data_IF_243583714839
#
_entry.id   IF_243583714839
#
_cell.length_a   1.000
_cell.length_b   1.000
_cell.length_c   1.000
_cell.angle_alpha   90.00
_cell.angle_beta   90.00
_cell.angle_gamma   90.00
#
_symmetry.space_group_name_H-M   'P 1'
#
loop_
_entity.id
_entity.type
_entity.pdbx_description
1 polymer ?
#
# COMPACT_ATOMS: atom_id res chain seq x y z
N UNK A 1 6.41 18.20 25.78
CA UNK A 1 7.72 18.81 24.81
C UNK A 1 7.93 19.64 25.84
N UNK A 2 9.29 20.20 25.83
CA UNK A 2 10.14 20.76 26.58
C UNK A 2 10.85 22.23 25.64
N UNK A 3 10.42 23.63 26.03
CA UNK A 3 10.90 24.50 25.63
C UNK A 3 12.17 25.09 26.22
N UNK A 4 13.45 24.92 26.14
CA UNK A 4 14.39 25.66 26.86
C UNK A 4 14.51 26.94 26.87
N UNK A 5 14.83 28.10 27.60
CA UNK A 5 15.33 29.61 27.83
C UNK A 5 14.37 30.25 27.02
N UNK A 6 13.23 30.53 27.35
CA UNK A 6 11.84 30.73 26.66
C UNK A 6 12.54 32.64 26.72
N UNK A 7 12.34 33.58 25.99
CA UNK A 7 11.89 35.05 26.12
C UNK A 7 11.21 35.71 24.89
N UNK A 8 10.76 36.64 25.27
CA UNK A 8 9.52 37.43 24.67
C UNK A 8 9.87 38.96 25.36
N UNK A 9 9.25 39.72 24.30
CA UNK A 9 8.85 41.12 24.61
C UNK A 9 7.47 41.21 24.61
N UNK A 10 7.37 42.05 25.93
CA UNK A 10 5.99 42.52 26.75
C UNK A 10 5.81 44.16 26.12
N UNK A 11 4.93 44.48 25.28
CA UNK A 11 4.43 45.55 24.85
C UNK A 11 2.87 45.82 25.19
N UNK A 12 2.37 46.53 26.16
CA UNK A 12 1.10 46.38 26.47
C UNK A 12 0.82 48.34 25.99
N UNK A 13 -0.16 48.41 25.19
CA UNK A 13 -0.36 49.65 24.80
C UNK A 13 -2.27 49.52 25.81
N UNK A 14 -2.08 50.42 26.51
CA UNK A 14 -3.31 51.13 27.19
C UNK A 14 -3.80 52.56 26.68
N UNK A 15 -5.06 52.41 26.16
CA UNK A 15 -5.85 53.31 25.63
C UNK A 15 -6.56 54.30 27.48
N UNK A 16 -6.05 55.00 27.98
CA UNK A 16 -6.83 55.93 29.16
C UNK A 16 -5.51 56.82 29.24
N UNK A 17 -6.10 57.73 29.37
CA UNK A 17 -5.20 58.99 30.21
C UNK A 17 -4.85 58.93 31.83
N UNK A 18 -5.38 57.89 32.64
CA UNK A 18 -4.18 57.31 33.39
C UNK A 18 -3.47 56.41 34.00
N UNK A 19 -3.04 54.96 32.83
CA UNK A 19 -2.39 54.33 33.00
C UNK A 19 -1.54 54.25 31.24
N UNK A 20 -0.32 54.68 31.74
CA UNK A 20 0.63 54.80 30.99
C UNK A 20 1.13 53.49 30.10
N UNK A 21 1.35 53.30 29.05
CA UNK A 21 2.18 51.69 28.06
C UNK A 21 2.98 51.87 29.08
N UNK A 22 3.31 50.40 28.51
CA UNK A 22 4.67 49.70 29.31
C UNK A 22 5.41 48.48 28.76
N UNK A 23 6.39 48.79 28.75
CA UNK A 23 7.49 48.05 27.62
C UNK A 23 8.17 46.97 28.83
N UNK A 24 8.58 45.91 28.32
CA UNK A 24 9.07 45.07 29.63
C UNK A 24 9.65 43.47 28.81
N UNK A 25 10.51 42.85 29.23
CA UNK A 25 11.27 41.64 29.65
C UNK A 25 9.88 40.60 30.03
N UNK A 26 9.91 39.71 29.32
CA UNK A 26 9.55 38.04 30.06
C UNK A 26 10.15 36.88 29.48
N UNK A 27 10.89 35.80 30.59
CA UNK A 27 12.02 35.14 30.27
C UNK A 27 11.56 33.60 31.17
N UNK A 28 11.60 32.91 30.49
CA UNK A 28 11.06 31.05 31.46
C UNK A 28 12.45 30.18 31.17
N UNK A 29 13.32 29.65 32.58
CA UNK A 29 14.10 28.40 32.29
C UNK A 29 13.74 27.88 31.27
N UNK A 30 12.33 27.47 31.44
CA UNK A 30 11.83 26.10 30.66
C UNK A 30 10.20 25.92 30.46
N UNK A 31 9.70 26.09 29.26
CA UNK A 31 7.82 25.87 29.32
C UNK A 31 7.71 24.02 29.53
N UNK A 32 7.25 23.65 29.74
CA UNK A 32 6.90 22.07 29.56
C UNK A 32 5.37 22.00 29.27
N UNK A 33 5.42 21.58 28.34
CA UNK A 33 3.79 21.11 27.83
C UNK A 33 3.88 19.57 27.94
N UNK A 34 2.82 19.34 28.24
CA UNK A 34 2.08 17.79 28.14
C UNK A 34 0.40 17.82 28.23
N UNK A 35 0.73 17.24 26.94
CA UNK A 35 -1.13 16.82 26.73
C UNK A 35 -1.06 15.55 26.39
N UNK A 36 -2.55 14.59 26.42
CA UNK A 36 -2.63 13.44 25.74
C UNK A 36 -3.26 13.70 24.36
N UNK A 37 -2.94 13.13 23.15
CA UNK A 37 -3.40 13.34 21.58
C UNK A 37 -4.58 12.04 21.91
N UNK A 38 -5.83 11.97 21.71
CA UNK A 38 -6.72 10.82 21.37
C UNK A 38 -7.18 11.03 19.92
N UNK A 39 -7.01 9.70 19.56
CA UNK A 39 -6.92 9.73 17.92
C UNK A 39 -8.62 8.40 18.53
N UNK A 40 -9.32 9.14 17.28
CA UNK A 40 -10.79 8.53 16.65
C UNK A 40 -10.85 8.46 15.41
N UNK A 41 -12.26 7.60 15.05
CA UNK A 41 -12.33 7.38 13.83
C UNK A 41 -13.87 8.24 14.15
N UNK A 42 -14.15 9.08 12.94
CA UNK A 42 -15.27 9.82 12.67
C UNK A 42 -16.57 8.57 11.81
N UNK A 43 -17.74 8.82 11.67
CA UNK A 43 -18.89 8.34 10.94
C UNK A 43 -18.47 7.89 9.46
N UNK A 44 -17.58 8.98 8.71
CA UNK A 44 -17.20 8.73 7.60
C UNK A 44 -15.64 7.92 7.17
N UNK A 45 -15.05 7.93 8.44
CA UNK A 45 -13.75 7.30 8.30
C UNK A 45 -12.91 7.78 8.22
N UNK A 46 -13.11 8.95 8.19
CA UNK A 46 -11.94 10.26 9.11
C UNK A 46 -11.27 10.11 10.19
N UNK A 47 -9.99 9.98 10.51
CA UNK A 47 -9.35 10.51 11.54
C UNK A 47 -9.41 11.40 12.20
N UNK A 48 -9.90 11.34 13.20
CA UNK A 48 -9.97 12.76 14.33
C UNK A 48 -9.24 12.77 15.64
N UNK A 49 -8.09 13.84 16.04
CA UNK A 49 -7.46 13.78 16.76
C UNK A 49 -7.94 15.27 17.91
N UNK A 50 -8.39 14.80 19.17
CA UNK A 50 -8.66 15.44 20.16
C UNK A 50 -7.47 15.12 21.35
N UNK A 51 -7.08 16.94 21.76
CA UNK A 51 -6.08 17.33 23.09
C UNK A 51 -7.03 16.67 24.24
N UNK A 52 -6.48 16.19 25.29
CA UNK A 52 -7.11 16.04 26.34
C UNK A 52 -5.91 16.10 27.34
N UNK A 53 -6.54 16.71 28.31
CA UNK A 53 -5.32 17.27 29.68
C UNK A 53 -4.38 18.00 29.40
N UNK A 54 -4.64 18.92 28.20
CA UNK A 54 -2.98 19.96 28.38
C UNK A 54 -2.79 20.61 29.27
N UNK A 55 -1.49 20.53 29.86
CA UNK A 55 -0.98 20.85 31.25
C UNK A 55 0.53 21.59 30.66
N UNK A 56 0.48 23.12 30.72
CA UNK A 56 1.35 23.99 30.42
C UNK A 56 2.18 24.19 32.07
N UNK A 57 3.68 23.97 31.99
CA UNK A 57 4.03 24.59 33.32
C UNK A 57 5.49 25.35 32.73
N UNK A 58 5.62 27.13 33.38
CA UNK A 58 6.31 27.45 33.40
C UNK A 58 7.01 28.02 34.21
N UNK A 59 8.70 27.07 34.25
CA UNK A 59 10.09 26.99 35.07
C UNK A 59 10.92 28.36 35.12
N UNK A 60 10.79 28.88 36.37
CA UNK A 60 11.32 30.10 36.51
C UNK A 60 11.41 31.19 35.58
N UNK A 61 9.80 31.38 35.81
CA UNK A 61 9.41 32.97 34.91
C UNK A 61 10.03 33.78 35.53
N UNK A 62 10.55 34.99 34.81
CA UNK A 62 10.84 35.97 35.43
C UNK A 62 10.45 36.79 34.92
N UNK A 63 10.27 38.44 35.32
CA UNK A 63 9.18 39.46 34.21
C UNK A 63 10.05 40.93 34.96
N UNK A 64 10.72 41.50 33.76
CA UNK A 64 11.18 42.99 33.91
C UNK A 64 10.54 43.90 32.90
N UNK A 65 9.81 45.04 34.04
CA UNK A 65 9.19 45.96 33.39
C UNK A 65 10.11 47.17 32.79
N UNK A 66 10.00 47.88 32.16
CA UNK A 66 10.70 48.69 31.67
C UNK A 66 10.24 50.20 32.73
N UNK A 67 11.12 51.31 32.92
CA UNK A 67 10.72 52.53 33.84
C UNK A 67 10.65 52.54 35.03
N UNK A 68 10.03 53.86 35.38
CA UNK A 68 9.72 54.26 36.64
C UNK A 68 9.05 53.32 37.60
N UNK A 69 8.06 52.43 37.01
CA UNK A 69 7.31 51.36 37.36
C UNK A 69 7.97 50.18 37.88
N UNK A 70 9.03 49.90 37.46
CA UNK A 70 10.06 48.69 37.78
C UNK A 70 10.31 48.66 39.45
N UNK A 71 10.38 49.97 40.26
CA UNK A 71 10.73 49.57 41.61
C UNK A 71 9.23 50.12 42.78
N UNK A 72 8.86 50.64 41.96
CA UNK A 72 6.94 51.38 42.87
C UNK A 72 6.11 50.17 42.55
N UNK A 73 6.51 49.27 41.82
CA UNK A 73 5.30 48.03 41.79
C UNK A 73 5.77 46.15 41.94
N UNK A 74 6.88 46.09 42.85
CA UNK A 74 7.38 44.86 43.43
C UNK A 74 5.78 44.14 43.73
N UNK A 75 5.07 44.31 43.98
CA UNK A 75 4.14 43.33 44.87
C UNK A 75 2.78 43.20 43.56
N UNK A 76 2.77 44.08 42.68
CA UNK A 76 2.24 44.22 41.43
C UNK A 76 3.24 43.10 39.99
N UNK A 77 4.40 42.56 40.40
CA UNK A 77 5.33 41.74 39.96
C UNK A 77 4.70 40.65 40.47
N UNK A 78 4.27 40.22 41.54
CA UNK A 78 3.79 38.75 41.79
C UNK A 78 2.18 38.50 41.58
N UNK A 79 1.58 39.98 41.41
CA UNK A 79 -0.14 39.46 40.90
C UNK A 79 0.07 39.24 39.19
N UNK A 80 1.20 39.81 38.34
CA UNK A 80 1.68 40.15 37.29
C UNK A 80 2.30 39.39 37.10
N UNK A 81 2.75 38.05 37.64
CA UNK A 81 3.73 36.94 37.70
C UNK A 81 2.66 36.15 37.38
N UNK A 82 1.75 35.99 38.20
CA UNK A 82 0.32 34.39 38.08
C UNK A 82 -0.68 35.40 37.14
N UNK A 83 -0.94 36.31 36.79
CA UNK A 83 -1.87 36.67 35.31
C UNK A 83 -1.41 36.61 34.14
N UNK A 84 0.22 36.76 34.09
CA UNK A 84 0.73 36.56 32.56
C UNK A 84 1.32 35.44 32.53
N UNK A 85 1.62 34.52 33.66
CA UNK A 85 1.70 32.90 33.55
C UNK A 85 -0.08 32.21 33.06
N UNK A 86 -0.88 32.56 33.74
CA UNK A 86 -2.13 32.26 32.94
C UNK A 86 -2.24 32.61 31.86
N UNK A 87 -2.02 33.78 31.46
CA UNK A 87 -2.51 34.40 30.01
C UNK A 87 -1.37 33.47 29.18
N UNK A 88 -0.09 33.05 29.40
CA UNK A 88 0.74 32.41 28.95
C UNK A 88 -0.02 30.89 28.24
N UNK A 89 -0.39 30.45 29.82
CA UNK A 89 -0.43 29.14 29.83
C UNK A 89 -1.73 29.11 29.14
N UNK A 90 -2.64 30.34 28.92
CA UNK A 90 -3.90 30.34 28.06
C UNK A 90 -3.86 30.23 26.62
N UNK A 91 -2.63 30.99 26.22
CA UNK A 91 -2.54 30.96 24.65
C UNK A 91 -2.04 29.60 24.20
N UNK A 92 -0.64 29.34 25.29
CA UNK A 92 -0.26 28.20 24.56
C UNK A 92 -1.25 26.76 25.03
N UNK A 93 -1.81 26.71 25.58
CA UNK A 93 -3.74 25.91 25.54
C UNK A 93 -4.46 26.18 24.03
N UNK A 94 -4.51 27.13 23.80
CA UNK A 94 -5.00 27.81 22.88
C UNK A 94 -4.23 26.83 21.24
N UNK A 95 -2.86 27.35 21.34
CA UNK A 95 -1.82 27.60 19.94
C UNK A 95 -2.12 25.43 20.30
N UNK A 96 -1.82 24.76 21.37
CA UNK A 96 -1.68 23.37 21.30
C UNK A 96 -2.60 22.55 20.80
N UNK A 97 -3.91 23.06 21.18
CA UNK A 97 -5.37 22.40 21.37
C UNK A 97 -5.56 22.45 19.62
N UNK A 98 -5.59 23.84 18.95
CA UNK A 98 -5.39 24.00 17.65
C UNK A 98 -4.30 23.53 16.67
N UNK A 99 -3.44 23.53 17.26
CA UNK A 99 -2.18 23.46 15.99
C UNK A 99 -1.51 22.13 15.95
N UNK A 100 -1.79 21.81 16.93
CA UNK A 100 -0.89 20.24 17.31
C UNK A 100 -1.88 18.86 17.23
N UNK A 101 -3.00 19.39 17.65
CA UNK A 101 -4.18 18.43 17.54
C UNK A 101 -4.54 18.30 15.71
N UNK A 102 -4.90 19.79 15.12
CA UNK A 102 -4.86 19.47 13.72
C UNK A 102 -3.62 18.99 12.46
N UNK A 103 -2.53 19.01 13.45
CA UNK A 103 -0.98 18.43 13.17
C UNK A 103 -1.10 17.26 12.73
N UNK A 104 -1.30 16.44 13.91
CA UNK A 104 -1.26 15.02 14.21
C UNK A 104 -2.52 14.66 13.29
N UNK A 105 -3.99 15.22 13.58
CA UNK A 105 -4.99 14.87 12.14
C UNK A 105 -4.34 14.74 11.23
N UNK A 106 -3.81 15.86 10.75
CA UNK A 106 -3.56 15.84 9.31
C UNK A 106 -2.36 14.97 9.19
N UNK A 107 -1.33 14.74 10.03
CA UNK A 107 -0.48 13.56 9.65
C UNK A 107 -1.34 12.56 9.43
N UNK A 108 -2.33 12.13 10.40
CA UNK A 108 -2.97 10.46 10.25
C UNK A 108 -3.42 10.00 9.09
N UNK A 109 -4.04 11.64 8.74
CA UNK A 109 -5.27 11.38 7.54
C UNK A 109 -4.06 11.66 6.27
N UNK A 110 -3.26 11.69 6.03
CA UNK A 110 -1.70 11.37 4.59
C UNK A 110 -1.61 10.10 4.78
N UNK A 111 -1.92 9.28 5.92
CA UNK A 111 -1.91 7.83 5.99
C UNK A 111 -2.93 7.00 5.17
N UNK A 112 -4.11 7.42 4.69
CA UNK A 112 -5.01 6.84 3.98
C UNK A 112 -4.33 6.90 2.80
N UNK A 113 -3.95 6.01 1.83
CA UNK A 113 -3.51 5.95 0.48
C UNK A 113 -4.75 6.15 -0.81
N UNK A 114 -4.55 7.03 -1.12
CA UNK A 114 -5.10 7.01 -2.42
C UNK A 114 -3.83 7.14 -4.21
N UNK A 115 -3.41 6.10 -4.21
CA UNK A 115 -2.34 5.77 -5.16
C UNK A 115 -2.35 5.36 -6.59
N UNK A 116 -2.17 5.81 -7.79
CA UNK A 116 -1.84 5.64 -9.22
C UNK A 116 -1.03 4.89 -9.51
N UNK A 117 -0.92 3.85 -10.22
CA UNK A 117 0.15 2.94 -10.77
C UNK A 117 -0.03 2.07 -12.16
N UNK A 118 0.46 1.77 -12.73
CA UNK A 118 0.32 1.12 -13.82
C UNK A 118 1.12 -0.49 -14.11
N UNK A 119 0.49 -1.46 -13.80
CA UNK A 119 1.20 -2.29 -14.09
C UNK A 119 1.21 -3.02 -15.51
N UNK A 120 2.62 -3.11 -15.96
CA UNK A 120 2.98 -3.21 -17.35
C UNK A 120 2.54 -4.52 -17.90
N UNK A 121 2.56 -4.95 -18.75
CA UNK A 121 2.19 -5.85 -19.66
C UNK A 121 3.28 -6.83 -19.54
N UNK A 122 2.55 -7.89 -18.55
CA UNK A 122 3.14 -9.09 -17.91
C UNK A 122 4.18 -9.47 -18.71
N UNK A 123 3.36 -9.95 -20.31
CA UNK A 123 4.29 -10.50 -21.89
C UNK A 123 4.22 -9.64 -22.60
N UNK A 124 5.47 -9.94 -23.38
CA UNK A 124 5.05 -8.65 -24.96
C UNK A 124 3.99 -9.06 -25.62
N UNK A 125 3.25 -8.26 -25.93
CA UNK A 125 1.42 -8.35 -26.60
C UNK A 125 0.92 -8.14 -25.39
N UNK A 126 1.05 -8.30 -24.10
CA UNK A 126 -0.12 -7.72 -23.12
C UNK A 126 0.22 -6.26 -22.70
N UNK A 127 -1.42 -5.82 -22.83
CA UNK A 127 -1.44 -4.75 -22.26
C UNK A 127 -1.55 -4.02 -20.41
N UNK A 128 -0.84 -3.11 -20.41
CA UNK A 128 -0.32 -1.99 -19.20
C UNK A 128 -2.09 -1.61 -18.70
N UNK A 129 -1.94 -2.18 -17.20
CA UNK A 129 -3.51 -1.97 -17.19
C UNK A 129 -3.01 -0.79 -15.82
N UNK A 130 -3.86 0.74 -15.89
CA UNK A 130 -3.69 1.44 -14.53
C UNK A 130 -4.46 0.98 -13.42
N UNK A 131 -4.36 1.19 -12.12
CA UNK A 131 -4.59 0.67 -10.87
C UNK A 131 -4.61 1.61 -10.19
N UNK A 132 -5.70 2.16 -8.71
CA UNK A 132 -5.44 2.61 -8.36
C UNK A 132 -5.62 2.15 -6.57
N UNK A 133 -5.03 2.00 -5.63
CA UNK A 133 -5.08 2.02 -3.99
C UNK A 133 -5.45 2.71 -3.57
N UNK A 134 -7.15 2.36 -3.00
CA UNK A 134 -7.58 3.82 -2.45
C UNK A 134 -7.80 2.70 -0.87
N UNK A 135 -7.68 3.38 0.09
CA UNK A 135 -8.08 3.19 1.78
C UNK A 135 -8.58 3.81 2.53
N UNK A 136 -8.80 3.89 3.98
CA UNK A 136 -9.92 4.25 4.20
C UNK A 136 -9.60 3.99 5.94
N UNK A 137 -9.59 4.04 6.94
CA UNK A 137 -9.46 4.30 8.45
C UNK A 137 -10.05 3.05 8.87
N UNK A 138 -10.18 1.96 9.52
CA UNK A 138 -10.86 1.22 10.16
C UNK A 138 -10.66 0.86 11.22
N UNK A 139 -9.43 1.09 12.10
CA UNK A 139 -8.83 1.38 13.37
C UNK A 139 -7.90 2.12 13.66
N UNK A 140 -7.60 2.64 14.95
CA UNK A 140 -6.75 3.58 15.51
C UNK A 140 -6.86 3.07 16.65
N UNK A 141 -5.32 2.36 17.34
CA UNK A 141 -5.55 1.74 18.67
C UNK A 141 -3.67 2.39 19.05
N UNK A 142 -3.81 2.99 20.08
CA UNK A 142 -2.44 3.26 20.32
C UNK A 142 -2.15 2.99 21.66
N UNK A 143 -1.09 2.45 22.12
CA UNK A 143 -0.89 1.93 23.44
C UNK A 143 0.93 2.53 23.68
N UNK A 144 0.70 2.69 24.93
CA UNK A 144 2.41 2.99 25.31
C UNK A 144 3.85 2.13 24.71
N UNK A 145 3.39 1.39 24.06
CA UNK A 145 4.26 0.42 23.60
C UNK A 145 4.15 0.32 21.67
N UNK A 146 2.86 1.01 21.25
CA UNK A 146 3.58 1.28 20.20
C UNK A 146 1.94 1.99 19.00
N UNK A 147 1.68 2.21 18.16
CA UNK A 147 0.41 2.20 17.90
C UNK A 147 0.04 1.04 16.09
N UNK A 148 -1.34 0.65 16.56
CA UNK A 148 -1.68 0.15 14.99
C UNK A 148 -3.23 1.12 14.33
N UNK A 149 -2.78 0.74 13.35
CA UNK A 149 -3.45 1.47 12.09
C UNK A 149 -4.42 0.24 11.29
N UNK A 150 -5.39 0.31 11.47
CA UNK A 150 -5.71 -0.53 10.28
C UNK A 150 -6.95 -0.21 9.53
N UNK A 151 -6.52 -0.46 7.83
CA UNK A 151 -6.87 0.06 7.07
C UNK A 151 -7.92 -1.11 6.46
N UNK A 152 -9.03 -0.18 5.79
CA UNK A 152 -9.64 -1.12 4.71
C UNK A 152 -9.62 -0.58 3.62
N UNK A 153 -8.97 -1.40 2.74
CA UNK A 153 -8.47 -1.30 0.97
C UNK A 153 -9.30 -1.70 0.18
N UNK A 154 -8.84 -0.89 -0.92
CA UNK A 154 -9.33 -1.62 -2.51
C UNK A 154 -9.12 -1.47 -3.62
N UNK A 155 -8.65 -2.16 -4.61
CA UNK A 155 -7.62 -2.02 -6.12
C UNK A 155 -8.80 -1.44 -6.97
N UNK A 156 -8.72 -0.53 -7.44
CA UNK A 156 -9.86 -0.20 -8.69
C UNK A 156 -9.32 -0.14 -10.23
N UNK A 157 -9.32 -0.36 -10.89
CA UNK A 157 -9.41 -0.29 -12.63
C UNK A 157 -10.45 0.24 -13.12
N UNK A 158 -10.57 0.40 -14.40
CA UNK A 158 -11.47 0.75 -15.55
C UNK A 158 -11.87 -0.93 -15.78
N UNK A 159 -13.48 -0.95 -16.15
CA UNK A 159 -13.56 -2.65 -16.88
C UNK A 159 -12.91 -2.65 -18.49
N UNK A 160 -12.14 -3.94 -19.06
CA UNK A 160 -12.11 -3.85 -20.18
C UNK A 160 -12.50 -5.32 -20.46
N UNK A 161 -13.11 -6.48 -19.44
CA UNK A 161 -13.54 -7.51 -20.02
C UNK A 161 -14.87 -7.14 -20.48
N UNK A 162 -15.03 -8.53 -21.56
CA UNK A 162 -16.15 -8.37 -22.37
C UNK A 162 -17.22 -9.31 -21.33
N UNK A 163 -17.27 -9.82 -20.36
CA UNK A 163 -17.95 -10.36 -19.30
C UNK A 163 -18.96 -9.77 -18.20
N UNK A 164 -20.11 -9.87 -18.86
CA UNK A 164 -21.86 -9.20 -18.81
C UNK A 164 -21.71 -9.56 -16.80
N UNK A 165 -21.23 -10.00 -15.99
CA UNK A 165 -21.84 -10.31 -14.63
C UNK A 165 -20.18 -10.41 -14.08
N UNK A 166 -19.63 -9.78 -13.09
CA UNK A 166 -18.78 -9.77 -11.99
C UNK A 166 -18.68 -9.35 -10.93
N UNK A 167 -18.74 -9.72 -9.55
CA UNK A 167 -18.93 -10.33 -8.96
C UNK A 167 -17.95 -9.77 -7.76
N UNK A 168 -16.62 -9.50 -8.26
CA UNK A 168 -15.90 -8.92 -7.49
C UNK A 168 -14.54 -9.92 -7.40
N UNK A 169 -14.07 -9.58 -7.03
CA UNK A 169 -12.65 -10.58 -6.06
C UNK A 169 -13.09 -11.09 -4.99
N UNK A 170 -12.28 -12.87 -5.23
CA UNK A 170 -13.10 -13.74 -4.18
C UNK A 170 -12.53 -13.66 -3.11
N UNK A 171 -13.20 -13.41 -1.62
CA UNK A 171 -12.40 -13.58 -0.40
C UNK A 171 -11.85 -14.78 -0.15
N UNK A 172 -10.85 -15.03 1.06
CA UNK A 172 -10.75 -15.91 1.42
C UNK A 172 -11.81 -16.52 2.53
N UNK A 173 -12.27 -15.79 3.06
CA UNK A 173 -13.68 -16.45 3.96
C UNK A 173 -12.99 -17.62 5.21
N UNK A 174 -12.08 -17.21 5.83
CA UNK A 174 -11.34 -17.70 6.69
C UNK A 174 -11.11 -19.31 6.21
N UNK A 175 -10.57 -19.59 4.72
CA UNK A 175 -10.10 -20.96 4.77
C UNK A 175 -11.54 -22.19 4.63
N UNK A 176 -13.14 -21.26 5.25
CA UNK A 176 -14.27 -22.20 5.47
C UNK A 176 -14.05 -22.18 6.99
N UNK A 177 -13.43 -21.53 7.66
CA UNK A 177 -12.81 -21.82 9.21
C UNK A 177 -14.37 -20.74 9.56
N UNK A 178 -14.48 -21.21 11.31
CA UNK A 178 -15.51 -20.71 12.29
C UNK A 178 -15.30 -19.12 11.92
N UNK A 179 -14.02 -18.47 12.09
CA UNK A 179 -13.55 -17.29 12.28
C UNK A 179 -11.78 -16.65 11.99
N UNK A 180 -11.84 -15.25 11.63
CA UNK A 180 -10.17 -14.86 10.94
C UNK A 180 -9.55 -14.83 12.55
N UNK A 181 -8.50 -15.67 12.90
CA UNK A 181 -7.38 -15.06 13.47
C UNK A 181 -7.21 -13.63 13.24
N UNK A 182 -6.93 -12.62 14.03
CA UNK A 182 -6.87 -10.98 14.23
C UNK A 182 -5.05 -11.10 13.74
N UNK A 183 -4.53 -10.29 12.76
CA UNK A 183 -3.09 -10.25 12.41
C UNK A 183 -2.79 -9.86 14.05
N UNK A 184 -1.73 -10.15 14.77
CA UNK A 184 -0.35 -9.90 15.08
C UNK A 184 0.72 -9.58 14.56
N UNK A 185 1.38 -8.55 14.60
CA UNK A 185 2.10 -7.84 14.53
C UNK A 185 3.35 -8.26 15.05
N UNK A 186 4.61 -8.99 14.43
CA UNK A 186 5.37 -9.57 14.71
C UNK A 186 6.39 -8.74 15.19
N UNK A 187 6.50 -7.22 15.35
CA UNK A 187 7.78 -6.29 15.92
C UNK A 187 8.70 -6.85 16.21
N UNK A 188 9.27 -6.68 14.43
CA UNK A 188 10.52 -7.15 14.71
C UNK A 188 11.54 -6.28 14.04
N UNK A 189 10.57 -4.88 13.68
CA UNK A 189 11.16 -3.39 13.05
C UNK A 189 10.37 -2.67 13.71
N UNK A 190 10.53 -1.10 13.72
CA UNK A 190 10.40 -0.08 14.05
C UNK A 190 9.10 0.36 13.32
N UNK A 191 8.90 -0.36 12.18
CA UNK A 191 7.57 0.31 11.34
C UNK A 191 7.26 -1.11 10.89
N UNK A 192 5.92 -1.47 10.44
CA UNK A 192 5.46 -2.91 10.03
C UNK A 192 4.26 -2.82 9.46
N UNK A 193 3.62 -3.38 8.41
CA UNK A 193 2.71 -3.17 7.07
C UNK A 193 2.04 -4.51 6.94
N UNK A 194 1.05 -4.77 7.64
CA UNK A 194 0.45 -6.14 7.09
C UNK A 194 -0.46 -6.32 6.38
N UNK A 195 -0.59 -6.74 5.28
CA UNK A 195 -1.06 -6.71 4.39
C UNK A 195 -1.78 -8.42 4.46
N UNK A 196 -3.59 -8.38 3.94
CA UNK A 196 -4.65 -9.20 4.18
C UNK A 196 -4.62 -10.39 2.79
N UNK A 197 -4.90 -11.28 2.64
CA UNK A 197 -5.13 -12.24 1.81
C UNK A 197 -5.77 -11.77 0.62
N UNK A 198 -6.71 -11.42 0.89
CA UNK A 198 -7.95 -10.54 -0.06
C UNK A 198 -7.63 -9.42 -0.21
N UNK A 199 -6.94 -8.51 0.22
CA UNK A 199 -6.11 -7.16 -0.33
C UNK A 199 -5.31 -7.49 -1.09
N UNK A 200 -4.24 -8.77 -1.16
CA UNK A 200 -3.29 -8.93 -2.49
C UNK A 200 -3.93 -9.55 -3.98
N UNK A 201 -5.49 -10.22 -3.14
CA UNK A 201 -6.05 -11.11 -4.33
C UNK A 201 -6.92 -9.98 -5.35
N UNK A 202 -6.98 -8.54 -4.32
CA UNK A 202 -7.77 -7.42 -5.58
C UNK A 202 -6.57 -7.25 -6.88
N UNK A 203 -5.32 -7.76 -6.57
CA UNK A 203 -4.49 -7.16 -7.62
C UNK A 203 -4.58 -8.17 -8.89
N UNK A 204 -4.81 -9.57 -8.78
CA UNK A 204 -4.99 -10.29 -10.09
C UNK A 204 -5.95 -10.10 -10.60
N UNK A 205 -6.79 -9.76 -9.61
CA UNK A 205 -8.28 -9.28 -10.11
C UNK A 205 -8.71 -8.02 -10.80
N UNK A 206 -7.93 -7.36 -10.36
CA UNK A 206 -7.96 -6.05 -11.07
C UNK A 206 -6.85 -5.99 -12.61
N UNK A 207 -6.13 -7.05 -12.37
CA UNK A 207 -5.83 -7.28 -13.74
C UNK A 207 -6.43 -7.80 -14.89
N UNK A 208 -7.35 -8.91 -14.62
CA UNK A 208 -8.39 -9.74 -15.13
C UNK A 208 -8.98 -8.83 -16.01
N UNK A 209 -9.38 -8.01 -14.54
CA UNK A 209 -10.94 -7.12 -14.78
C UNK A 209 -10.24 -5.50 -15.51
N UNK A 210 -9.50 -5.23 -15.78
CA UNK A 210 -8.38 -3.75 -16.84
C UNK A 210 -8.30 -4.79 -17.60
N UNK A 211 -8.71 -6.13 -18.19
CA UNK A 211 -8.07 -6.52 -19.82
C UNK A 211 -6.40 -7.07 -19.76
N UNK A 212 -5.58 -6.78 -18.92
CA UNK A 212 -4.34 -7.37 -19.05
C UNK A 212 -3.97 -8.88 -19.24
N UNK A 213 -5.28 -9.65 -18.80
CA UNK A 213 -5.09 -11.44 -19.26
C UNK A 213 -5.24 -11.88 -20.11
N UNK A 214 -5.31 -11.08 -20.98
CA UNK A 214 -6.03 -11.67 -22.63
C UNK A 214 -4.61 -10.82 -23.97
N UNK A 215 -4.22 -11.81 -24.76
CA UNK A 215 -2.91 -11.30 -25.44
C UNK A 215 -2.26 -12.35 -26.26
N UNK A 216 -2.05 -11.96 -27.48
CA UNK A 216 -1.33 -13.00 -28.67
C UNK A 216 0.04 -12.69 -28.21
N UNK A 217 0.48 -14.14 -27.92
CA UNK A 217 1.99 -14.48 -28.08
C UNK A 217 2.26 -14.58 -29.89
N UNK A 218 3.03 -13.62 -30.17
CA UNK A 218 3.79 -13.54 -31.60
C UNK A 218 4.87 -14.98 -30.83
N UNK A 219 5.28 -15.76 -32.07
CA UNK A 219 6.06 -17.02 -32.10
C UNK A 219 7.45 -16.28 -32.36
N UNK A 220 7.95 -15.20 -32.59
CA UNK A 220 9.37 -14.80 -32.32
C UNK A 220 10.07 -14.96 -30.33
N UNK A 221 8.84 -14.81 -29.86
CA UNK A 221 9.28 -14.55 -27.98
C UNK A 221 9.33 -16.44 -27.86
N UNK A 222 9.21 -17.39 -28.89
CA UNK A 222 8.87 -18.84 -28.58
C UNK A 222 10.71 -19.34 -28.78
N UNK A 223 11.68 -18.72 -27.68
CA UNK A 223 12.80 -19.07 -28.30
C UNK A 223 13.47 -20.51 -28.96
N UNK A 224 13.67 -20.90 -30.17
CA UNK A 224 13.83 -22.33 -31.02
C UNK A 224 12.41 -23.31 -30.89
N UNK A 225 11.32 -22.12 -30.63
CA UNK A 225 10.24 -23.21 -30.50
C UNK A 225 10.05 -23.32 -32.22
N UNK A 226 10.03 -22.30 -32.90
CA UNK A 226 9.54 -21.97 -34.22
C UNK A 226 10.28 -22.83 -35.18
N UNK A 227 11.66 -23.60 -34.65
CA UNK A 227 12.74 -24.63 -35.65
C UNK A 227 12.45 -25.94 -35.27
N UNK A 228 11.68 -26.01 -33.66
CA UNK A 228 11.37 -27.78 -33.68
C UNK A 228 10.11 -27.48 -33.90
N UNK A 229 9.03 -26.86 -34.13
CA UNK A 229 8.20 -26.97 -34.60
C UNK A 229 8.26 -26.92 -35.77
N UNK A 230 8.65 -26.63 -37.00
CA UNK A 230 9.19 -26.75 -38.40
C UNK A 230 9.33 -27.88 -38.52
N UNK A 231 10.42 -28.57 -37.68
CA UNK A 231 10.71 -29.97 -37.54
C UNK A 231 9.46 -31.41 -37.71
N UNK A 232 8.12 -30.48 -37.59
CA UNK A 232 6.85 -31.53 -37.45
C UNK A 232 6.16 -30.73 -38.45
N UNK A 233 6.90 -29.57 -39.70
CA UNK A 233 5.80 -29.72 -40.67
C UNK A 233 4.59 -28.36 -40.61
N UNK A 234 5.25 -27.88 -39.33
CA UNK A 234 4.14 -26.64 -38.66
C UNK A 234 4.71 -25.33 -39.20
N UNK A 235 4.08 -24.52 -39.65
CA UNK A 235 4.21 -22.98 -39.59
C UNK A 235 3.04 -22.17 -39.49
N UNK A 236 3.34 -20.81 -39.25
CA UNK A 236 2.66 -20.12 -39.34
C UNK A 236 1.63 -20.39 -38.28
N UNK A 237 2.49 -20.42 -36.47
CA UNK A 237 2.14 -20.54 -35.42
C UNK A 237 1.36 -19.30 -35.00
N UNK A 238 0.28 -19.21 -34.62
CA UNK A 238 -0.44 -18.40 -33.82
C UNK A 238 -0.97 -18.43 -32.13
N UNK A 239 -0.65 -17.35 -31.12
CA UNK A 239 -1.46 -18.33 -30.00
C UNK A 239 -2.28 -16.62 -29.15
N UNK A 240 -3.15 -17.28 -28.90
CA UNK A 240 -3.88 -16.18 -27.97
C UNK A 240 -4.60 -16.64 -26.89
N UNK A 241 -4.04 -15.99 -25.97
CA UNK A 241 -4.35 -16.55 -24.38
C UNK A 241 -5.41 -15.58 -23.80
N UNK A 242 -6.40 -16.24 -23.22
CA UNK A 242 -7.56 -15.26 -22.88
C UNK A 242 -7.72 -16.31 -21.17
N UNK A 243 -7.39 -15.21 -20.20
CA UNK A 243 -8.09 -16.00 -19.05
C UNK A 243 -9.79 -16.09 -18.96
N UNK A 244 -10.38 -16.41 -18.93
CA UNK A 244 -11.81 -16.80 -18.58
C UNK A 244 -12.05 -16.28 -17.06
N UNK A 245 -11.55 -16.34 -16.12
CA UNK A 245 -11.56 -16.34 -14.86
C UNK A 245 -10.23 -15.54 -14.34
N UNK A 246 -10.50 -14.69 -13.13
CA UNK A 246 -9.47 -13.82 -12.52
C UNK A 246 -9.10 -15.05 -11.81
N UNK A 247 -7.48 -14.75 -11.72
CA UNK A 247 -6.64 -15.57 -11.10
C UNK A 247 -7.09 -15.54 -9.25
N UNK A 248 -6.63 -16.54 -8.65
CA UNK A 248 -7.08 -16.26 -7.40
C UNK A 248 -5.40 -16.88 -6.54
N UNK A 249 -5.13 -15.75 -5.61
CA UNK A 249 -4.52 -16.06 -4.25
C UNK A 249 -4.93 -16.56 -2.96
N UNK A 250 -4.68 -17.39 -2.68
CA UNK A 250 -4.73 -18.30 -1.46
C UNK A 250 -4.03 -19.32 -0.94
N UNK A 251 -3.83 -18.71 0.31
CA UNK A 251 -3.26 -19.45 1.30
C UNK A 251 -4.13 -20.52 1.90
N UNK A 252 -5.24 -21.24 1.55
CA UNK A 252 -6.60 -22.04 2.22
C UNK A 252 -5.61 -23.51 1.49
N UNK A 253 -4.57 -24.17 2.04
CA UNK A 253 -3.89 -25.21 1.75
C UNK A 253 -2.92 -26.04 2.82
N UNK A 254 -3.03 -27.19 3.44
CA UNK A 254 -2.16 -27.79 4.43
C UNK A 254 -0.79 -27.27 4.77
N UNK A 255 -0.20 -26.61 3.72
CA UNK A 255 1.17 -26.17 4.20
C UNK A 255 1.19 -24.24 4.48
N UNK A 256 0.02 -23.78 4.40
CA UNK A 256 -0.52 -22.45 4.39
C UNK A 256 0.40 -21.11 3.54
N UNK A 257 1.15 -22.29 2.58
CA UNK A 257 1.38 -21.38 1.67
C UNK A 257 0.48 -20.72 0.44
N UNK A 258 1.10 -19.42 0.17
CA UNK A 258 0.57 -18.64 -0.85
C UNK A 258 0.45 -19.06 -2.43
N UNK A 259 -0.68 -19.50 -2.79
CA UNK A 259 -0.65 -20.29 -3.80
C UNK A 259 -1.55 -19.09 -4.57
N UNK A 260 -1.03 -19.18 -6.51
CA UNK A 260 -1.88 -18.59 -7.19
C UNK A 260 -2.04 -19.36 -8.25
N UNK A 261 -3.82 -19.37 -8.28
CA UNK A 261 -4.61 -20.21 -9.02
C UNK A 261 -5.35 -19.77 -10.46
N UNK A 262 -4.76 -20.08 -11.80
CA UNK A 262 -5.72 -19.97 -12.64
C UNK A 262 -6.54 -21.22 -13.13
N UNK A 263 -7.24 -20.66 -12.98
CA UNK A 263 -9.00 -21.31 -13.98
C UNK A 263 -9.01 -20.97 -15.46
N UNK A 264 -9.88 -21.84 -16.35
CA UNK A 264 -10.14 -21.50 -17.22
C UNK A 264 -9.17 -20.53 -18.43
N UNK A 265 -8.35 -20.93 -18.65
CA UNK A 265 -7.15 -20.01 -19.31
C UNK A 265 -7.68 -20.64 -20.64
N UNK A 266 -8.55 -20.16 -21.96
CA UNK A 266 -8.72 -20.38 -22.83
C UNK A 266 -6.98 -19.71 -23.65
N UNK A 267 -6.83 -21.02 -24.43
CA UNK A 267 -5.57 -20.79 -25.30
C UNK A 267 -6.25 -21.53 -26.97
N UNK A 268 -5.83 -20.17 -27.87
CA UNK A 268 -6.44 -20.31 -29.06
C UNK A 268 -5.04 -20.44 -29.91
N UNK A 269 -4.89 -21.89 -30.82
CA UNK A 269 -3.74 -22.39 -31.29
C UNK A 269 -4.27 -21.81 -33.03
N UNK A 270 -3.82 -21.38 -33.68
CA UNK A 270 -4.00 -21.54 -35.10
C UNK A 270 -2.48 -21.76 -35.79
N UNK A 271 -2.20 -22.45 -36.93
CA UNK A 271 -1.28 -22.71 -37.25
C UNK A 271 -1.38 -23.63 -38.78
N UNK A 272 -0.21 -23.67 -39.43
CA UNK A 272 -0.61 -24.64 -40.86
C UNK A 272 0.06 -25.98 -40.49
N UNK A 273 -0.22 -27.22 -40.87
CA UNK A 273 0.63 -28.35 -40.95
C UNK A 273 0.31 -28.99 -42.39
N UNK A 274 1.36 -29.28 -43.22
CA UNK A 274 1.52 -30.00 -43.96
C UNK A 274 0.57 -29.28 -45.16
N UNK A 275 0.69 -28.20 -45.17
CA UNK A 275 -0.07 -27.29 -45.95
C UNK A 275 -1.99 -26.91 -45.69
N UNK A 276 -2.02 -27.44 -44.52
CA UNK A 276 -3.65 -27.12 -44.76
C UNK A 276 -3.65 -26.53 -42.39
N UNK A 277 -4.65 -25.23 -43.26
CA UNK A 277 -4.60 -24.39 -41.53
C UNK A 277 -5.38 -25.60 -40.15
N UNK A 278 -5.04 -25.22 -39.49
CA UNK A 278 -5.29 -25.68 -38.18
C UNK A 278 -5.56 -25.06 -36.82
N UNK A 279 -6.77 -24.67 -36.53
CA UNK A 279 -7.17 -24.19 -35.26
C UNK A 279 -7.70 -25.04 -34.17
N UNK A 280 -7.39 -24.78 -32.53
CA UNK A 280 -7.45 -25.52 -31.85
C UNK A 280 -7.71 -24.92 -30.70
N UNK A 281 -8.59 -25.22 -29.86
CA UNK A 281 -9.23 -24.27 -28.61
C UNK A 281 -8.61 -25.29 -27.40
N UNK A 282 -7.78 -25.25 -26.39
CA UNK A 282 -7.28 -25.87 -25.84
C UNK A 282 -8.25 -24.56 -24.27
N UNK A 283 -8.32 -25.68 -23.46
CA UNK A 283 -8.19 -24.57 -21.81
C UNK A 283 -7.09 -24.90 -20.99
N UNK A 284 -6.74 -24.47 -20.12
CA UNK A 284 -5.83 -25.17 -19.27
C UNK A 284 -5.77 -24.33 -17.53
N UNK A 285 -5.50 -25.14 -17.12
CA UNK A 285 -5.88 -24.73 -15.36
C UNK A 285 -4.03 -24.87 -14.48
N UNK A 286 -3.83 -24.07 -13.91
CA UNK A 286 -2.49 -23.57 -13.35
C UNK A 286 -2.60 -23.52 -12.01
N UNK A 287 -1.74 -24.07 -11.25
CA UNK A 287 -1.41 -23.53 -9.68
C UNK A 287 0.41 -23.76 -9.70
N UNK A 288 0.80 -22.08 -8.90
CA UNK A 288 1.76 -21.83 -8.93
C UNK A 288 1.99 -21.27 -7.22
N UNK A 289 3.01 -21.23 -6.85
CA UNK A 289 3.77 -20.90 -5.44
C UNK A 289 3.74 -19.29 -5.97
N UNK A 290 3.32 -18.84 -4.61
CA UNK A 290 3.21 -16.77 -5.29
C UNK A 290 3.59 -16.27 -4.10
N UNK A 291 4.22 -15.43 -4.04
CA UNK A 291 5.54 -14.64 -2.65
C UNK A 291 5.87 -13.28 -3.33
N UNK A 292 5.62 -12.83 -1.96
CA UNK A 292 5.82 -11.71 -1.94
C UNK A 292 7.66 -10.90 -1.80
N UNK A 293 8.02 -10.39 -2.95
CA UNK A 293 9.45 -9.78 -3.14
C UNK A 293 9.47 -8.62 -2.96
N UNK A 294 10.51 -8.26 -2.29
CA UNK A 294 11.42 -6.74 -2.75
C UNK A 294 12.07 -6.55 -4.12
N UNK A 295 11.66 -5.78 -5.04
CA UNK A 295 12.10 -5.46 -6.05
C UNK A 295 12.74 -3.80 -5.99
N UNK A 296 13.87 -3.45 -6.92
CA UNK A 296 13.90 -2.04 -7.22
C UNK A 296 13.95 -2.02 -8.34
N UNK A 297 13.12 -0.58 -8.88
CA UNK A 297 13.64 -0.11 -10.63
C UNK A 297 14.95 0.28 -10.92
N UNK A 298 15.04 0.24 -11.69
CA UNK A 298 16.59 0.58 -12.48
C UNK A 298 17.24 2.53 -11.60
N UNK A 299 15.63 3.19 -11.11
CA UNK A 299 16.15 4.47 -10.68
C UNK A 299 16.52 4.66 -9.16
N UNK A 300 16.35 3.17 -8.47
CA UNK A 300 16.56 2.64 -7.12
C UNK A 300 15.35 2.57 -6.42
N UNK A 301 14.47 2.69 -6.54
CA UNK A 301 12.83 2.73 -5.93
C UNK A 301 12.56 1.54 -5.28
N UNK A 302 12.59 1.21 -3.91
CA UNK A 302 11.84 0.23 -3.52
C UNK A 302 10.37 0.03 -3.85
N UNK A 303 9.95 -1.24 -4.51
CA UNK A 303 8.56 -1.98 -4.69
C UNK A 303 8.52 -3.45 -3.94
N UNK A 304 7.06 -3.14 -3.71
CA UNK A 304 6.28 -4.92 -3.39
C UNK A 304 6.39 -5.65 -4.52
N UNK A 305 7.22 -6.65 -5.16
CA UNK A 305 6.39 -7.60 -5.92
C UNK A 305 5.69 -8.66 -5.79
N UNK A 306 4.61 -9.15 -7.08
CA UNK A 306 4.10 -10.38 -6.74
C UNK A 306 4.91 -11.23 -7.51
N UNK A 307 5.84 -12.45 -7.13
CA UNK A 307 6.53 -13.01 -7.83
C UNK A 307 5.97 -15.04 -7.79
N UNK A 308 6.00 -15.18 -9.00
CA UNK A 308 5.67 -16.79 -9.54
C UNK A 308 6.66 -17.88 -9.51
N UNK A 309 6.67 -18.45 -8.68
CA UNK A 309 7.29 -19.63 -8.71
C UNK A 309 6.93 -20.49 -10.02
N UNK A 310 7.86 -21.37 -10.28
CA UNK A 310 7.52 -22.45 -11.72
C UNK A 310 5.93 -23.13 -11.03
N UNK A 311 5.01 -23.11 -12.01
CA UNK A 311 3.32 -23.99 -11.43
C UNK A 311 3.89 -25.56 -11.44
N UNK A 312 3.03 -25.38 -10.37
CA UNK A 312 3.06 -27.04 -9.64
C UNK A 312 2.07 -28.34 -10.22
N UNK A 313 1.13 -27.24 -10.83
CA UNK A 313 0.21 -28.40 -11.42
C UNK A 313 0.10 -27.49 -12.78
N UNK A 314 -0.16 -28.01 -13.89
CA UNK A 314 -0.62 -27.69 -14.81
C UNK A 314 -1.36 -28.75 -16.06
N UNK A 315 -2.85 -28.18 -15.83
CA UNK A 315 -3.95 -29.31 -16.33
C UNK A 315 -4.30 -28.74 -17.74
N UNK A 316 -4.25 -29.71 -18.90
CA UNK A 316 -4.61 -29.02 -20.07
C UNK A 316 -5.29 -30.06 -20.56
N UNK A 317 -6.47 -30.07 -21.21
CA UNK A 317 -7.61 -30.20 -21.98
C UNK A 317 -8.15 -29.52 -23.26
N UNK A 318 -8.24 -30.25 -24.47
CA UNK A 318 -8.23 -29.89 -25.76
C UNK A 318 -9.75 -30.17 -26.04
N UNK A 319 -10.40 -28.97 -25.73
CA UNK A 319 -11.53 -28.72 -26.39
C UNK A 319 -12.57 -29.12 -27.79
N UNK A 320 -11.53 -28.49 -28.76
CA UNK A 320 -12.14 -27.99 -29.84
C UNK A 320 -10.77 -28.44 -30.95
N UNK A 321 -10.55 -29.17 -31.95
CA UNK A 321 -9.65 -29.32 -33.27
C UNK A 321 -10.29 -29.38 -34.54
N UNK A 322 -10.21 -28.45 -35.20
CA UNK A 322 -10.18 -28.67 -36.83
C UNK A 322 -9.65 -28.57 -37.43
N UNK A 323 -9.73 -29.27 -38.85
CA UNK A 323 -8.38 -29.45 -39.80
C UNK A 323 -8.12 -31.09 -40.38
N UNK A 324 -9.46 -32.12 -39.71
CA UNK A 324 -9.50 -32.83 -40.50
C UNK A 324 -8.12 -34.12 -39.89
N UNK A 325 -7.66 -33.93 -38.72
CA UNK A 325 -6.71 -34.36 -37.94
C UNK A 325 -7.21 -35.33 -36.83
N UNK A 326 -8.76 -35.86 -36.64
CA UNK A 326 -8.78 -36.12 -35.72
C UNK A 326 -8.02 -37.85 -35.42
N UNK A 327 -7.56 -38.43 -36.28
CA UNK A 327 -6.80 -39.57 -36.28
C UNK A 327 -5.75 -39.34 -35.59
N UNK A 328 -5.16 -37.99 -35.28
CA UNK A 328 -4.05 -38.02 -34.79
C UNK A 328 -3.60 -37.39 -33.77
N UNK A 329 -4.78 -37.59 -33.05
CA UNK A 329 -4.98 -37.11 -31.92
C UNK A 329 -4.05 -37.24 -30.47
N UNK A 330 -3.19 -38.49 -30.51
CA UNK A 330 -2.27 -38.91 -29.78
C UNK A 330 -0.90 -38.03 -30.02
N UNK A 331 -0.31 -37.49 -31.30
CA UNK A 331 0.86 -37.18 -31.73
C UNK A 331 0.36 -35.62 -30.97
N UNK A 332 -0.32 -34.70 -31.45
CA UNK A 332 -1.29 -33.43 -31.02
C UNK A 332 -1.01 -33.13 -29.83
N UNK A 333 -1.77 -33.86 -28.51
CA UNK A 333 -1.57 -34.32 -27.30
C UNK A 333 -0.39 -34.19 -26.71
N UNK A 334 0.40 -35.20 -27.64
CA UNK A 334 2.12 -34.93 -27.09
C UNK A 334 2.55 -33.61 -27.49
N UNK A 335 2.74 -32.97 -28.66
CA UNK A 335 2.90 -32.40 -29.00
C UNK A 335 2.32 -30.79 -28.31
N UNK A 336 1.13 -30.78 -27.89
CA UNK A 336 0.80 -29.79 -26.64
C UNK A 336 1.58 -29.40 -25.91
N UNK A 337 1.48 -31.27 -25.19
CA UNK A 337 1.94 -31.09 -23.45
C UNK A 337 3.25 -31.03 -23.56
N UNK A 338 3.83 -31.98 -23.91
CA UNK A 338 5.59 -31.52 -24.14
C UNK A 338 6.13 -30.87 -24.50
N UNK A 339 5.87 -30.01 -25.40
CA UNK A 339 7.04 -28.88 -26.05
C UNK A 339 5.65 -27.51 -25.66
N UNK A 340 4.58 -27.36 -26.53
CA UNK A 340 3.80 -25.85 -26.15
C UNK A 340 4.14 -25.68 -24.81
N UNK A 341 3.23 -26.22 -23.67
CA UNK A 341 2.89 -26.16 -22.55
C UNK A 341 4.36 -25.78 -21.86
N UNK A 342 5.39 -26.63 -22.20
CA UNK A 342 6.78 -25.93 -21.11
C UNK A 342 6.85 -24.74 -21.52
N UNK A 343 7.02 -24.18 -23.31
CA UNK A 343 7.10 -23.21 -23.45
C UNK A 343 6.58 -21.85 -22.84
N UNK A 344 5.30 -22.08 -23.22
CA UNK A 344 4.82 -21.08 -22.16
C UNK A 344 4.41 -20.75 -20.92
N UNK A 345 4.59 -22.30 -20.17
CA UNK A 345 4.75 -21.97 -18.62
C UNK A 345 6.72 -21.51 -18.16
N UNK A 346 7.51 -21.17 -19.17
CA UNK A 346 9.00 -20.85 -19.28
C UNK A 346 8.76 -19.33 -19.42
N UNK A 347 7.96 -18.35 -20.19
CA UNK A 347 7.53 -17.40 -20.07
C UNK A 347 7.06 -16.93 -18.85
N UNK A 348 5.88 -17.96 -18.26
CA UNK A 348 5.02 -17.31 -16.85
C UNK A 348 6.07 -17.50 -15.63
N UNK A 349 7.43 -18.16 -15.59
CA UNK A 349 7.92 -18.71 -14.58
C UNK A 349 9.11 -17.73 -14.08
N UNK A 350 9.02 -17.33 -12.89
CA UNK A 350 9.93 -16.23 -12.01
C UNK A 350 9.86 -15.33 -12.89
N UNK A 351 8.94 -14.91 -13.22
CA UNK A 351 8.70 -13.18 -12.96
C UNK A 351 7.83 -12.49 -12.22
N UNK A 352 8.25 -11.49 -11.94
CA UNK A 352 7.05 -10.86 -11.10
C UNK A 352 5.66 -10.30 -11.90
N UNK A 353 4.92 -10.37 -11.25
CA UNK A 353 3.33 -10.84 -11.94
C UNK A 353 2.74 -8.91 -11.88
N UNK A 354 3.16 -8.48 -11.08
CA UNK A 354 3.03 -6.93 -10.52
C UNK A 354 3.94 -6.63 -9.27
N UNK A 355 4.27 -5.54 -9.75
CA UNK A 355 5.08 -4.29 -8.57
C UNK A 355 4.52 -3.30 -8.29
N UNK A 356 4.19 -3.06 -7.13
CA UNK A 356 3.57 -1.67 -6.83
C UNK A 356 4.14 -1.19 -5.52
N UNK A 357 3.95 0.68 -5.54
CA UNK A 357 4.49 0.93 -4.45
C UNK A 357 4.54 0.96 -3.36
N UNK A 358 5.92 0.92 -2.59
CA UNK A 358 5.39 0.66 -0.79
C UNK A 358 5.09 2.21 -0.55
N UNK A 359 4.11 2.24 0.46
CA UNK A 359 3.74 3.84 0.29
C UNK A 359 4.42 4.08 1.55
N UNK A 360 5.10 5.51 1.39
CA UNK A 360 5.39 6.86 1.51
C UNK A 360 5.03 7.82 2.51
N UNK A 361 5.29 8.24 3.25
CA UNK A 361 4.63 9.30 4.09
C UNK A 361 5.43 10.75 4.13
N UNK A 362 4.95 11.43 2.85
CA UNK A 362 5.01 13.08 2.76
C UNK A 362 4.94 13.73 4.33
N UNK A 363 6.27 14.45 4.87
CA UNK A 363 6.25 15.01 6.24
C UNK A 363 5.84 16.41 6.15
N UNK A 364 6.22 16.91 4.61
CA UNK A 364 5.85 18.32 4.13
C UNK A 364 4.78 18.35 4.12
N UNK A 365 3.49 17.50 3.77
CA UNK A 365 2.72 17.61 3.50
C UNK A 365 1.32 17.30 5.04
N UNK A 366 2.53 17.02 5.71
CA UNK A 366 1.24 17.21 7.08
C UNK A 366 1.97 18.37 7.78
N UNK A 367 2.95 18.96 7.62
CA UNK A 367 3.77 20.40 7.97
C UNK A 367 4.00 20.87 7.15
N UNK A 368 3.83 22.45 7.04
CA UNK A 368 4.75 22.95 6.29
C UNK A 368 6.13 23.86 7.24
N UNK A 369 5.96 22.83 7.65
CA UNK A 369 7.61 24.00 8.35
C UNK A 369 8.87 22.35 8.60
N UNK A 370 7.98 21.33 7.84
CA UNK A 370 9.39 20.45 8.15
C UNK A 370 9.57 20.52 6.70
N UNK A 371 10.68 19.97 6.04
CA UNK A 371 11.77 20.10 4.68
C UNK A 371 10.52 19.86 3.84
N UNK A 372 11.03 20.50 3.07
CA UNK A 372 10.08 19.77 1.05
C UNK A 372 11.27 18.85 1.12
N UNK A 373 10.09 17.56 0.37
CA UNK A 373 10.92 15.91 0.42
C UNK A 373 11.47 15.30 1.71
N UNK A 374 10.86 15.57 2.94
CA UNK A 374 11.48 14.93 4.20
C UNK A 374 9.89 13.82 4.17
N UNK A 375 10.09 12.22 4.37
CA UNK A 375 9.60 11.21 4.36
C UNK A 375 9.54 10.16 5.46
N UNK A 376 8.68 9.69 6.01
CA UNK A 376 8.88 8.45 6.51
C UNK A 376 8.98 7.50 5.45
N UNK A 377 9.68 6.56 5.03
CA UNK A 377 10.06 5.57 4.55
C UNK A 377 9.92 4.00 5.10
N UNK A 378 9.65 3.05 4.81
CA UNK A 378 9.96 1.75 5.38
C UNK A 378 11.32 0.85 4.53
N UNK A 379 12.39 0.80 5.18
CA UNK A 379 13.79 0.39 4.91
C UNK A 379 13.66 -1.21 5.56
N UNK A 380 13.12 -1.93 4.16
CA UNK A 380 12.64 -3.03 4.46
C UNK A 380 13.47 -4.12 4.70
N UNK A 381 13.08 -4.83 5.91
CA UNK A 381 14.45 -5.89 6.36
C UNK A 381 13.90 -7.60 6.29
N UNK A 382 12.15 -7.79 6.49
CA UNK A 382 11.93 -8.90 6.34
C UNK A 382 10.17 -9.00 5.96
N UNK A 383 10.08 -10.26 4.96
CA UNK A 383 8.87 -10.62 4.89
C UNK A 383 8.24 -11.81 5.46
N UNK A 384 7.37 -11.88 6.44
CA UNK A 384 6.92 -12.78 7.00
C UNK A 384 6.08 -13.18 6.86
N UNK A 385 5.25 -14.21 6.33
CA UNK A 385 3.59 -14.95 6.41
C UNK A 385 3.56 -15.02 8.06
N UNK A 386 2.19 -14.77 7.81
CA UNK A 386 1.28 -15.19 8.78
C UNK A 386 -0.31 -16.00 8.72
N UNK A 387 -1.05 -16.71 9.66
CA UNK A 387 -2.42 -17.32 8.94
C UNK A 387 -3.52 -16.05 8.50
N UNK A 388 -3.40 -16.08 6.81
CA UNK A 388 -4.27 -14.99 6.02
C UNK A 388 -3.61 -13.72 6.03
N UNK A 389 -2.07 -13.39 5.90
CA UNK A 389 -1.50 -12.12 5.87
C UNK A 389 0.03 -12.28 5.62
N UNK A 390 0.19 -11.06 4.90
CA UNK A 390 1.55 -11.19 5.30
C UNK A 390 2.21 -9.91 5.32
N UNK A 391 3.00 -9.64 6.72
CA UNK A 391 3.68 -8.87 7.03
C UNK A 391 5.02 -8.49 6.29
N UNK A 392 5.23 -6.85 6.40
CA UNK A 392 6.59 -6.76 5.95
C UNK A 392 7.23 -5.38 7.13
N UNK A 393 8.30 -5.86 7.40
CA UNK A 393 8.66 -5.20 8.40
C UNK A 393 10.23 -4.68 8.53
N UNK A 394 10.35 -3.23 8.32
CA UNK A 394 11.61 -2.78 8.82
C UNK A 394 11.83 -1.97 9.35
N UNK A 395 12.74 -0.63 9.02
CA UNK A 395 13.26 0.68 10.29
C UNK A 395 12.67 1.63 9.45
N UNK A 396 12.24 2.85 9.96
CA UNK A 396 12.19 4.03 9.74
C UNK A 396 13.17 4.80 8.96
N UNK A 397 13.29 5.17 7.92
CA UNK A 397 13.97 5.83 7.64
C UNK A 397 13.92 7.39 6.83
#
# INVERSE_FOLDING_TARGET
MIIPNFRVKIDVPTSGVLCPSFSGSASASSIVIAANVMLSIDGNGEPVANLQNPRVTINGLDISLDGIWGFLLNWIIDFFEDRFARMIEDEFRKVLATDVAAAVQNAIKGLALDMEFTVPGFLPGSTAVPMRIKTKFSTLDFRPDGGVIGMSATVLTDKNVNNSTVLGSIGRASCFGPQEPPLQMPRLGEIELGLHDDFLNFIPFALWYGGGLQFDIDPSMLEGAADQLAQFGMANLGLSIEFKLPPILSACNPSGALMMQMGDVAIRVSLTMAGRPLEMLLYTTLSAEARLVVETTPEGVRQLGLQLDPPLLVDVQIAEMDGGLESSGDTMTKLIREMLMPMIVAQLSGRTLASFPIPEIDLHAISDQMPVGSKIAIDLKSIIRQTGNTVVSGDVM
#
